data_IF_608842695998
#
_entry.id   IF_608842695998
#
_cell.length_a   1.000
_cell.length_b   1.000
_cell.length_c   1.000
_cell.angle_alpha   90.00
_cell.angle_beta   90.00
_cell.angle_gamma   90.00
#
_symmetry.space_group_name_H-M   'P 1'
#
loop_
_entity.id
_entity.type
_entity.pdbx_description
1 polymer ?
#
# COMPACT_ATOMS: atom_id res chain seq x y z
N UNK A 1 -26.57 -1.32 2.79
CA UNK A 1 -25.14 -1.77 2.58
C UNK A 1 -24.79 -2.37 1.32
N UNK A 2 -23.71 -1.39 0.81
CA UNK A 2 -23.12 -1.75 -0.27
C UNK A 2 -22.56 -4.06 -0.02
N UNK A 3 -22.78 -3.95 -1.38
CA UNK A 3 -22.82 -5.95 -2.10
C UNK A 3 -21.54 -6.32 -2.57
N UNK A 4 -21.13 -7.54 -1.91
CA UNK A 4 -19.66 -8.07 -2.66
C UNK A 4 -20.37 -8.93 -3.75
N UNK A 5 -19.11 -8.87 -5.10
CA UNK A 5 -19.43 -9.98 -5.88
C UNK A 5 -20.27 -11.54 -5.40
N UNK A 6 -19.95 -11.97 -4.35
CA UNK A 6 -20.64 -13.18 -4.32
C UNK A 6 -22.25 -12.91 -3.55
N UNK A 7 -22.71 -11.82 -2.88
CA UNK A 7 -23.87 -11.69 -2.52
C UNK A 7 -24.58 -11.35 -3.97
N UNK A 8 -23.89 -10.46 -4.98
CA UNK A 8 -24.27 -10.16 -6.11
C UNK A 8 -24.70 -11.27 -7.30
N UNK A 9 -23.84 -12.40 -7.04
CA UNK A 9 -23.96 -13.40 -8.03
C UNK A 9 -25.08 -14.04 -7.21
N UNK A 10 -25.71 -14.38 -6.01
CA UNK A 10 -26.57 -15.16 -5.49
C UNK A 10 -27.73 -14.62 -5.81
N UNK A 11 -27.63 -13.14 -5.48
CA UNK A 11 -29.16 -12.42 -5.63
C UNK A 11 -29.33 -12.10 -7.32
N UNK A 12 -28.61 -12.00 -7.77
CA UNK A 12 -29.12 -11.83 -9.50
C UNK A 12 -28.86 -13.42 -10.07
N UNK A 13 -28.94 -14.20 -9.53
CA UNK A 13 -28.73 -15.84 -10.46
C UNK A 13 -27.53 -16.03 -11.57
N UNK A 14 -26.14 -14.84 -11.32
CA UNK A 14 -25.37 -14.63 -12.43
C UNK A 14 -24.23 -15.39 -11.83
N UNK A 15 -23.44 -15.96 -12.60
CA UNK A 15 -21.67 -16.32 -12.21
C UNK A 15 -21.08 -15.22 -11.16
N UNK A 16 -20.29 -15.70 -10.43
CA UNK A 16 -19.13 -14.61 -9.56
C UNK A 16 -18.39 -14.14 -10.72
N UNK A 17 -18.25 -15.27 -11.99
CA UNK A 17 -17.45 -14.72 -12.76
C UNK A 17 -17.59 -14.06 -13.50
N UNK A 18 -18.94 -13.64 -14.14
CA UNK A 18 -19.83 -13.26 -15.13
C UNK A 18 -20.09 -11.23 -14.46
N UNK A 19 -20.72 -11.80 -13.29
CA UNK A 19 -20.51 -10.48 -12.35
C UNK A 19 -19.24 -9.65 -12.05
N UNK A 20 -18.54 -10.36 -12.22
CA UNK A 20 -16.90 -9.79 -12.27
C UNK A 20 -16.63 -9.10 -13.90
N UNK A 21 -16.90 -10.05 -14.54
CA UNK A 21 -16.71 -9.17 -16.00
C UNK A 21 -17.38 -7.91 -16.34
N UNK A 22 -18.90 -8.11 -15.79
CA UNK A 22 -19.33 -7.08 -16.28
C UNK A 22 -19.24 -5.58 -15.20
N UNK A 23 -18.58 -6.09 -14.13
CA UNK A 23 -18.20 -4.59 -13.04
C UNK A 23 -17.23 -4.18 -13.80
N UNK A 24 -16.71 -4.68 -14.05
CA UNK A 24 -15.09 -4.48 -14.77
C UNK A 24 -15.12 -3.85 -16.39
N UNK A 25 -16.02 -3.67 -16.63
CA UNK A 25 -16.57 -2.90 -17.78
C UNK A 25 -16.17 -4.16 -19.05
N UNK A 26 -15.78 -5.39 -18.98
CA UNK A 26 -15.47 -6.41 -20.16
C UNK A 26 -16.42 -6.91 -20.58
N UNK A 27 -18.32 -6.59 -20.42
CA UNK A 27 -18.98 -7.95 -20.80
C UNK A 27 -19.14 -8.29 -22.23
N UNK A 28 -18.46 -6.70 -23.10
CA UNK A 28 -18.69 -6.88 -24.48
C UNK A 28 -17.56 -8.23 -24.97
N UNK A 29 -16.47 -7.59 -24.23
CA UNK A 29 -15.36 -8.26 -25.02
C UNK A 29 -15.15 -9.91 -24.45
N UNK A 30 -16.09 -10.43 -23.44
CA UNK A 30 -15.95 -11.97 -23.08
C UNK A 30 -17.80 -12.37 -23.41
N UNK A 31 -18.23 -11.54 -24.47
CA UNK A 31 -19.71 -11.30 -25.30
C UNK A 31 -21.30 -11.88 -24.47
N UNK A 32 -20.85 -11.33 -23.04
CA UNK A 32 -22.16 -11.16 -22.03
C UNK A 32 -23.36 -10.81 -22.88
N UNK A 33 -24.49 -11.62 -22.74
CA UNK A 33 -25.67 -10.60 -23.54
C UNK A 33 -25.86 -9.93 -22.58
N UNK A 34 -27.06 -8.77 -23.25
CA UNK A 34 -27.09 -6.90 -23.05
C UNK A 34 -27.61 -7.71 -21.84
N UNK A 35 -29.29 -8.77 -21.33
CA UNK A 35 -29.55 -8.81 -20.58
C UNK A 35 -29.02 -9.13 -19.51
N UNK A 36 -28.25 -9.83 -19.42
CA UNK A 36 -27.09 -10.23 -18.71
C UNK A 36 -26.16 -8.83 -17.72
N UNK A 37 -25.87 -8.39 -18.78
CA UNK A 37 -25.66 -6.65 -18.30
C UNK A 37 -26.24 -6.04 -17.64
N UNK A 38 -27.82 -5.80 -18.74
CA UNK A 38 -28.30 -5.09 -17.57
C UNK A 38 -28.68 -5.27 -16.38
N UNK A 39 -28.91 -6.51 -15.93
CA UNK A 39 -29.55 -6.81 -15.15
C UNK A 39 -28.67 -6.87 -13.53
N UNK A 40 -26.94 -6.96 -14.13
CA UNK A 40 -26.21 -6.82 -12.78
C UNK A 40 -26.04 -5.17 -12.75
N UNK A 41 -26.07 -4.50 -13.19
CA UNK A 41 -25.65 -3.28 -13.60
C UNK A 41 -26.92 -2.35 -12.81
N UNK A 42 -28.31 -3.18 -13.15
CA UNK A 42 -29.05 -2.24 -12.28
C UNK A 42 -29.25 -2.48 -10.86
N UNK A 43 -28.89 -3.76 -10.45
CA UNK A 43 -28.93 -4.68 -9.28
C UNK A 43 -27.65 -3.70 -8.35
N UNK A 44 -26.52 -3.60 -8.54
CA UNK A 44 -25.54 -2.77 -9.02
C UNK A 44 -25.87 -1.23 -8.36
N UNK A 45 -26.28 -0.72 -9.51
CA UNK A 45 -26.81 0.90 -9.29
C UNK A 45 -28.22 1.21 -7.66
N UNK A 46 -28.62 -0.30 -7.92
CA UNK A 46 -29.56 0.08 -6.61
C UNK A 46 -28.71 -0.25 -4.85
N UNK A 47 -27.96 -1.12 -5.51
CA UNK A 47 -27.50 -1.86 -3.89
C UNK A 47 -26.07 -1.05 -3.53
N UNK A 48 -25.33 -0.83 -4.40
CA UNK A 48 -23.96 -0.30 -4.20
C UNK A 48 -23.50 -1.86 -4.84
N UNK A 49 -21.96 -1.64 -4.98
CA UNK A 49 -20.90 -2.70 -4.86
C UNK A 49 -19.82 -2.16 -4.00
N UNK A 50 -19.20 -3.09 -3.23
CA UNK A 50 -17.70 -2.71 -2.33
C UNK A 50 -17.11 -4.16 -2.92
N UNK A 51 -15.82 -3.85 -2.97
CA UNK A 51 -14.57 -4.69 -3.13
C UNK A 51 -14.67 -5.38 -1.61
N UNK A 52 -14.69 -6.41 -1.75
CA UNK A 52 -13.71 -7.19 -0.37
C UNK A 52 -12.49 -6.88 -0.68
N UNK A 53 -11.52 -6.38 -0.17
CA UNK A 53 -10.18 -5.95 -0.61
C UNK A 53 -9.29 -6.89 0.24
N UNK A 54 -10.22 -7.98 1.15
CA UNK A 54 -9.37 -8.72 2.20
C UNK A 54 -9.58 -10.14 1.12
N UNK A 55 -10.46 -10.25 0.81
CA UNK A 55 -10.36 -11.83 -0.76
C UNK A 55 -9.62 -11.60 -2.09
N UNK A 56 -9.50 -9.99 -2.35
CA UNK A 56 -8.94 -9.79 -3.54
C UNK A 56 -7.56 -10.35 -3.00
N UNK A 57 -6.81 -9.72 -1.75
CA UNK A 57 -5.68 -9.69 -1.13
C UNK A 57 -5.36 -10.76 -1.13
N UNK A 58 -5.89 -11.44 -0.69
CA UNK A 58 -5.41 -13.11 -0.62
C UNK A 58 -5.58 -13.98 -1.67
N UNK A 59 -6.08 -13.83 -2.69
CA UNK A 59 -6.37 -14.12 -3.99
C UNK A 59 -5.30 -13.32 -4.37
N UNK A 60 -4.85 -12.45 -4.85
CA UNK A 60 -3.64 -11.88 -5.39
C UNK A 60 -2.67 -12.19 -4.87
N UNK A 61 -2.36 -12.02 -3.35
CA UNK A 61 -1.39 -11.92 -2.97
C UNK A 61 -0.47 -10.42 -2.88
N UNK A 62 -1.41 -9.82 -3.20
CA UNK A 62 -0.97 -8.22 -2.66
C UNK A 62 -2.19 -7.45 -2.14
N UNK A 63 -1.64 -6.26 -1.21
CA UNK A 63 -2.64 -5.57 -0.48
C UNK A 63 -2.70 -4.22 -1.11
N UNK A 64 -1.91 -3.65 -1.95
CA UNK A 64 -1.71 -2.47 -2.59
C UNK A 64 -1.99 -1.52 -1.60
N UNK A 65 -0.68 -1.67 -0.52
CA UNK A 65 -0.50 -1.23 0.21
C UNK A 65 1.17 -0.84 0.66
N UNK A 66 1.54 0.47 0.89
CA UNK A 66 3.05 0.46 0.94
C UNK A 66 2.98 0.62 2.45
N UNK A 67 4.02 0.63 3.53
CA UNK A 67 3.77 1.06 4.72
C UNK A 67 5.04 1.76 4.30
N UNK A 68 5.14 3.27 5.39
CA UNK A 68 6.11 4.12 5.40
C UNK A 68 6.05 4.51 6.67
N UNK A 69 7.44 4.19 8.04
CA UNK A 69 7.61 4.50 9.04
C UNK A 69 8.74 5.71 9.26
N UNK A 70 8.67 6.68 10.07
CA UNK A 70 9.00 7.98 9.90
C UNK A 70 9.47 8.09 11.42
N UNK A 71 10.56 8.86 11.86
CA UNK A 71 10.31 9.37 13.17
C UNK A 71 9.69 10.39 13.75
N UNK A 72 9.38 11.02 13.24
CA UNK A 72 8.50 11.97 13.77
C UNK A 72 7.01 13.11 12.25
N UNK A 73 5.51 12.94 12.52
CA UNK A 73 5.10 13.46 11.90
C UNK A 73 5.31 14.89 11.53
N UNK A 74 5.69 15.28 13.10
CA UNK A 74 5.31 16.65 13.04
C UNK A 74 6.59 17.59 12.77
N UNK A 75 7.80 16.62 11.97
CA UNK A 75 8.52 17.73 11.32
C UNK A 75 8.34 17.69 9.85
N UNK A 76 8.51 18.72 9.63
CA UNK A 76 8.15 19.88 8.22
C UNK A 76 8.69 18.56 7.06
N UNK A 77 10.16 18.02 7.31
CA UNK A 77 10.59 17.72 6.14
C UNK A 77 10.09 16.32 5.73
N UNK A 78 9.76 15.18 7.03
CA UNK A 78 8.88 13.97 7.04
C UNK A 78 7.29 14.30 6.26
N UNK A 79 6.48 15.30 6.86
CA UNK A 79 5.42 15.75 6.08
C UNK A 79 5.13 16.15 4.92
N UNK A 80 6.39 16.30 4.48
CA UNK A 80 6.21 17.13 2.66
C UNK A 80 6.63 15.78 2.25
N UNK A 81 7.57 15.10 2.62
CA UNK A 81 7.90 13.85 1.89
C UNK A 81 7.01 12.73 1.71
N UNK A 82 5.95 12.83 2.83
CA UNK A 82 4.76 11.96 3.05
C UNK A 82 3.91 12.53 2.16
N UNK A 83 3.69 13.96 1.74
CA UNK A 83 2.75 14.36 0.95
C UNK A 83 3.05 13.94 -0.34
N UNK A 84 4.22 13.85 -0.80
CA UNK A 84 4.56 13.52 -2.12
C UNK A 84 4.31 12.01 -2.04
N UNK A 85 4.76 11.05 -1.32
CA UNK A 85 4.66 10.15 -1.54
C UNK A 85 3.24 9.33 -1.40
N UNK A 86 2.10 10.13 -0.87
CA UNK A 86 1.17 9.74 -0.95
C UNK A 86 0.41 10.08 -2.25
N UNK A 87 1.12 11.16 -3.03
CA UNK A 87 0.66 11.67 -4.61
C UNK A 87 1.28 10.84 -5.26
N UNK A 88 1.84 9.99 -5.29
CA UNK A 88 2.68 8.82 -6.14
C UNK A 88 2.14 7.48 -5.81
N UNK A 89 1.85 7.49 -4.47
CA UNK A 89 1.13 6.10 -4.49
C UNK A 89 -0.49 6.13 -4.68
N UNK A 90 -1.25 7.18 -4.93
CA UNK A 90 -2.45 7.60 -5.36
C UNK A 90 -2.47 7.15 -6.76
N UNK A 91 -1.69 7.47 -7.78
CA UNK A 91 -1.44 7.71 -9.17
C UNK A 91 -1.38 5.86 -9.13
N UNK A 92 -0.64 5.39 -8.76
CA UNK A 92 -0.74 3.61 -8.76
C UNK A 92 -1.87 2.93 -8.11
N UNK A 93 -2.87 3.36 -7.44
CA UNK A 93 -4.04 2.90 -6.97
C UNK A 93 -3.11 2.14 -5.86
N UNK A 94 -2.56 2.76 -5.11
CA UNK A 94 -1.48 2.32 -3.66
C UNK A 94 -2.13 3.22 -2.48
N UNK A 95 -2.26 2.18 -1.74
CA UNK A 95 -2.62 3.13 -0.14
C UNK A 95 -1.29 3.13 0.50
N UNK A 96 -0.63 4.48 1.00
CA UNK A 96 0.07 5.04 1.77
C UNK A 96 0.02 4.82 3.33
N UNK A 97 0.28 3.62 3.69
CA UNK A 97 -0.09 3.78 5.81
C UNK A 97 1.47 4.17 6.79
N UNK A 98 1.24 5.13 6.84
CA UNK A 98 2.47 6.21 7.57
C UNK A 98 2.32 5.59 8.99
N UNK A 99 3.28 5.44 9.74
CA UNK A 99 3.30 5.29 11.56
C UNK A 99 4.48 5.76 11.99
N UNK A 100 4.59 6.64 12.89
CA UNK A 100 5.36 7.36 13.72
C UNK A 100 5.97 6.57 14.70
N UNK A 101 7.75 6.11 14.56
CA UNK A 101 8.30 5.32 15.31
C UNK A 101 8.49 6.33 16.60
N UNK A 102 8.81 7.90 16.87
CA UNK A 102 9.44 8.50 17.89
C UNK A 102 10.49 8.40 18.30
N UNK A 103 11.55 8.47 17.30
CA UNK A 103 12.96 7.71 17.57
C UNK A 103 13.17 7.05 18.42
N UNK A 104 12.22 5.89 19.14
CA UNK A 104 12.24 4.91 19.42
C UNK A 104 12.39 3.76 18.71
N UNK A 105 13.80 3.05 18.97
CA UNK A 105 13.63 1.34 18.23
C UNK A 105 12.70 0.29 18.66
N UNK A 106 12.14 0.56 19.85
CA UNK A 106 10.93 -0.08 20.08
C UNK A 106 9.70 -0.33 19.66
N UNK A 107 9.35 1.46 19.37
CA UNK A 107 7.91 1.59 19.01
C UNK A 107 8.19 1.36 17.12
N UNK A 108 9.62 1.57 16.71
CA UNK A 108 10.10 1.44 15.68
C UNK A 108 9.44 -0.64 14.62
N UNK A 109 10.17 -0.62 15.52
CA UNK A 109 9.90 -2.91 15.45
C UNK A 109 8.87 -3.25 15.77
N UNK A 110 7.72 -2.79 16.54
CA UNK A 110 6.65 -2.72 16.32
C UNK A 110 6.18 -2.37 15.52
N UNK A 111 5.87 -1.20 14.96
CA UNK A 111 5.13 -0.73 13.51
C UNK A 111 5.57 -1.34 12.46
N UNK A 112 7.02 -1.56 12.32
CA UNK A 112 7.29 -2.54 10.98
C UNK A 112 6.58 -4.16 11.16
N UNK A 113 7.04 -4.51 12.25
CA UNK A 113 5.90 -6.11 12.59
C UNK A 113 4.47 -5.61 12.20
N UNK A 114 3.95 -4.81 12.88
CA UNK A 114 2.06 -4.34 12.44
C UNK A 114 2.24 -4.12 10.67
N UNK A 115 3.23 -3.39 10.51
CA UNK A 115 2.85 -3.16 9.01
C UNK A 115 3.06 -4.61 8.09
N UNK A 116 4.05 -5.20 8.27
CA UNK A 116 3.98 -6.36 7.72
C UNK A 116 2.72 -7.27 7.68
N UNK A 117 2.64 -7.99 9.08
CA UNK A 117 1.52 -8.55 9.68
C UNK A 117 0.03 -8.17 8.84
N UNK A 118 0.03 -7.26 8.87
CA UNK A 118 -1.22 -6.31 7.54
C UNK A 118 -0.62 -6.90 6.34
N UNK A 119 0.69 -7.65 5.92
CA UNK A 119 0.04 -7.66 4.61
C UNK A 119 0.74 -6.59 3.95
N UNK A 120 1.45 -5.69 3.86
CA UNK A 120 1.92 -4.27 2.95
C UNK A 120 2.83 -5.02 1.93
N UNK A 121 2.59 -4.90 1.01
CA UNK A 121 3.35 -5.12 -0.34
C UNK A 121 4.77 -3.98 -0.76
N UNK A 122 5.21 -3.45 -0.05
CA UNK A 122 6.67 -2.68 0.26
C UNK A 122 6.14 -1.74 1.63
N UNK A 123 7.65 -1.85 1.94
CA UNK A 123 8.16 -0.54 3.10
C UNK A 123 8.78 0.22 2.96
N UNK A 124 8.89 1.48 3.44
CA UNK A 124 9.95 2.59 3.20
C UNK A 124 10.25 3.03 5.03
N UNK A 125 10.81 3.33 5.20
CA UNK A 125 11.78 3.29 6.37
C UNK A 125 12.70 4.63 6.87
N UNK A 126 12.48 5.55 7.25
CA UNK A 126 13.70 6.39 8.05
C UNK A 126 14.16 5.56 9.30
N UNK A 127 15.36 4.94 9.31
CA UNK A 127 15.42 4.23 10.93
C UNK A 127 15.48 4.86 11.75
N UNK A 128 15.81 4.85 13.05
CA UNK A 128 16.29 5.49 14.46
C UNK A 128 17.01 4.88 14.83
N UNK A 129 17.83 2.76 14.22
CA UNK A 129 18.71 2.50 14.40
C UNK A 129 19.41 2.01 13.58
N UNK A 130 20.91 1.39 13.41
CA UNK A 130 21.70 0.96 12.48
C UNK A 130 20.72 -0.09 12.75
N UNK A 131 20.39 -1.09 13.45
CA UNK A 131 19.88 -2.36 13.68
C UNK A 131 18.57 -2.79 12.65
N UNK A 132 18.47 -3.88 11.63
CA UNK A 132 17.03 -4.04 11.18
C UNK A 132 15.86 -4.59 12.25
N UNK A 133 14.40 -4.13 12.04
CA UNK A 133 13.64 -4.78 12.88
C UNK A 133 14.14 -6.07 12.81
N UNK A 134 14.03 -7.03 14.01
CA UNK A 134 13.65 -8.12 13.76
C UNK A 134 12.75 -9.48 13.02
N UNK A 135 11.63 -8.08 12.63
CA UNK A 135 10.34 -8.91 11.62
C UNK A 135 10.33 -8.80 10.47
N UNK A 136 11.66 -7.68 10.29
CA UNK A 136 11.83 -8.09 8.36
C UNK A 136 13.18 -9.20 7.80
N UNK A 137 13.60 -9.98 9.48
CA UNK A 137 14.52 -11.07 8.88
C UNK A 137 13.57 -12.40 9.18
N UNK A 138 12.26 -11.85 9.75
CA UNK A 138 11.77 -13.34 10.07
C UNK A 138 10.39 -13.43 9.38
N UNK A 139 10.12 -12.23 8.46
CA UNK A 139 9.25 -12.29 7.21
C UNK A 139 9.48 -13.76 6.31
N UNK A 140 8.15 -14.38 5.90
CA UNK A 140 7.68 -15.45 5.55
C UNK A 140 7.54 -14.76 3.71
N UNK A 141 7.01 -13.37 3.57
CA UNK A 141 7.12 -12.94 2.22
C UNK A 141 8.12 -11.82 2.64
N UNK A 142 9.05 -11.94 1.37
CA UNK A 142 10.17 -10.85 1.10
C UNK A 142 9.57 -9.73 0.41
N UNK A 143 9.03 -8.99 1.67
CA UNK A 143 8.52 -7.54 1.50
C UNK A 143 9.96 -6.63 1.25
N UNK A 144 9.30 -6.08 0.01
CA UNK A 144 10.77 -4.58 -0.24
C UNK A 144 10.77 -3.79 0.63
N UNK A 145 11.83 -3.43 1.04
CA UNK A 145 12.16 -2.41 1.74
C UNK A 145 13.02 -1.51 0.97
N UNK A 146 13.15 -0.04 1.06
CA UNK A 146 13.74 1.05 1.29
C UNK A 146 13.99 1.86 2.34
N UNK A 147 15.41 2.14 2.45
CA UNK A 147 15.90 3.03 3.44
C UNK A 147 15.77 4.37 3.18
N UNK A 148 15.49 5.00 3.86
CA UNK A 148 15.31 6.67 3.67
C UNK A 148 16.10 7.57 4.50
N UNK A 149 16.32 8.68 4.38
CA UNK A 149 17.11 9.52 5.41
C UNK A 149 18.31 9.15 5.84
N UNK A 150 18.21 8.34 6.12
CA UNK A 150 19.40 7.57 7.19
C UNK A 150 20.28 6.58 6.61
N UNK A 151 21.48 6.80 6.44
CA UNK A 151 22.11 5.40 5.97
C UNK A 151 23.36 5.06 6.99
N UNK A 152 23.15 4.02 7.52
CA UNK A 152 24.09 3.49 8.79
C UNK A 152 25.29 2.60 8.18
N UNK A 153 25.61 2.83 6.98
CA UNK A 153 26.38 2.11 6.15
C UNK A 153 26.03 0.49 6.49
N UNK A 154 25.07 -0.08 6.57
CA UNK A 154 24.77 -1.68 6.69
C UNK A 154 24.87 -2.21 5.43
N UNK A 155 24.71 -1.49 4.03
CA UNK A 155 24.54 -1.73 2.64
C UNK A 155 23.00 -3.15 3.00
N UNK A 156 22.31 -3.44 3.69
CA UNK A 156 21.51 -4.53 3.87
C UNK A 156 19.97 -3.94 2.70
N UNK A 157 19.99 -2.52 2.79
CA UNK A 157 18.85 -2.31 2.06
C UNK A 157 19.31 -0.97 0.52
N UNK A 158 18.95 -1.19 -0.23
CA UNK A 158 18.28 0.01 -0.56
C UNK A 158 18.06 1.50 -0.13
N UNK A 159 19.22 2.28 -0.10
CA UNK A 159 18.90 3.66 0.59
C UNK A 159 19.12 5.19 0.23
N UNK A 160 17.88 6.04 0.19
CA UNK A 160 17.81 7.34 -0.60
C UNK A 160 18.54 7.95 0.38
N UNK A 161 19.12 8.99 0.15
CA UNK A 161 19.74 10.24 1.07
C UNK A 161 19.69 11.12 0.63
N UNK A 162 19.97 12.34 0.89
CA UNK A 162 20.05 14.04 0.38
C UNK A 162 21.59 13.83 0.52
N UNK A 163 22.41 14.48 -0.69
CA UNK A 163 23.58 14.66 -0.41
C UNK A 163 23.82 16.20 0.11
N UNK A 164 23.75 15.73 2.00
CA UNK A 164 24.20 17.08 2.79
C UNK A 164 25.32 17.42 2.55
N UNK A 165 26.63 16.64 2.73
CA UNK A 165 28.03 17.11 2.47
C UNK A 165 28.18 17.83 1.27
N UNK A 166 27.80 17.13 -0.18
CA UNK A 166 28.18 18.75 -1.35
C UNK A 166 26.88 19.91 -1.36
N UNK A 167 25.73 19.72 -0.61
CA UNK A 167 25.10 20.97 -0.21
C UNK A 167 25.31 21.67 0.74
N UNK A 168 26.18 21.20 2.23
CA UNK A 168 26.67 21.97 2.98
C UNK A 168 28.10 22.94 2.42
N UNK A 169 29.05 22.02 1.72
CA UNK A 169 29.73 22.48 1.27
C UNK A 169 29.85 23.72 0.18
N UNK A 170 28.93 23.58 -0.54
CA UNK A 170 28.51 24.68 -1.38
C UNK A 170 28.00 25.95 -0.66
N UNK A 171 26.74 26.01 0.34
CA UNK A 171 26.59 27.07 1.42
C UNK A 171 27.64 27.55 2.17
N UNK A 172 28.69 26.60 2.64
CA UNK A 172 29.95 27.30 3.58
C UNK A 172 30.90 28.22 2.09
N UNK A 173 30.43 27.59 1.16
CA UNK A 173 31.35 28.39 -0.07
C UNK A 173 30.91 29.73 -0.37
N UNK A 174 29.62 30.72 -0.07
CA UNK A 174 29.06 31.66 -0.74
C UNK A 174 28.96 32.67 0.38
#
# INVERSE_FOLDING_TARGET
>A
MAKTIEEISRDTGVSVTTVRLVINGQAERYRISASTRARVEAYVAQHGYSINHAARSLKLNRSDTVGFVVPDLSNAFFARLMAALEAHCRERDLLLLTVASHEDPAIENVAVAKLLARGVDGLIIAPCQPHLAPALLKSRKRTPVVMFDRDYGTGLYPTVVSDNRQGSGEMARR
#
